data_IF_837734284500
#
_entry.id   IF_837734284500
#
_cell.length_a   1.000
_cell.length_b   1.000
_cell.length_c   1.000
_cell.angle_alpha   90.00
_cell.angle_beta   90.00
_cell.angle_gamma   90.00
#
_symmetry.space_group_name_H-M   'P 1'
#
loop_
_entity.id
_entity.type
_entity.pdbx_description
1 polymer ?
#
# COMPACT_ATOMS: atom_id res chain seq x y z
N UNK A 1 15.08 -14.31 3.75
CA UNK A 1 14.12 -14.69 2.90
C UNK A 1 12.76 -14.21 3.03
N UNK A 2 11.75 -14.18 2.30
CA UNK A 2 10.33 -14.20 2.69
C UNK A 2 9.66 -15.78 2.34
N UNK A 3 9.73 -16.33 3.47
CA UNK A 3 8.77 -17.77 3.32
C UNK A 3 7.82 -17.30 3.50
N UNK A 4 6.80 -16.49 3.63
CA UNK A 4 5.42 -16.32 3.85
C UNK A 4 4.68 -15.78 2.63
N UNK A 5 5.17 -14.71 1.71
CA UNK A 5 4.49 -14.00 0.31
C UNK A 5 4.52 -14.85 -0.35
N UNK A 6 5.56 -15.61 -0.87
CA UNK A 6 5.65 -16.42 -1.92
C UNK A 6 6.23 -15.42 -3.07
N UNK A 7 7.02 -14.61 -2.42
CA UNK A 7 7.86 -13.34 -3.42
C UNK A 7 9.55 -14.66 -4.09
N UNK A 8 9.75 -15.49 -3.49
CA UNK A 8 10.72 -16.31 -3.42
C UNK A 8 10.78 -17.74 -4.42
N UNK A 9 9.08 -17.36 -4.83
CA UNK A 9 9.13 -18.45 -5.75
C UNK A 9 9.09 -17.44 -7.55
N UNK A 10 10.30 -17.47 -7.79
CA UNK A 10 10.84 -17.59 -9.39
C UNK A 10 10.66 -18.44 -10.65
N UNK A 11 10.76 -18.51 -11.54
CA UNK A 11 10.33 -19.19 -12.90
C UNK A 11 11.30 -20.12 -12.68
N UNK A 12 12.91 -20.03 -12.17
CA UNK A 12 13.95 -20.60 -11.62
C UNK A 12 13.65 -21.97 -10.81
N UNK A 13 13.00 -22.04 -9.87
CA UNK A 13 12.66 -22.67 -8.96
C UNK A 13 11.64 -23.41 -8.30
N UNK A 14 10.28 -22.59 -9.61
CA UNK A 14 9.11 -23.05 -9.88
C UNK A 14 8.91 -24.56 -9.38
N UNK A 15 10.09 -25.09 -9.89
CA UNK A 15 9.81 -26.59 -10.33
C UNK A 15 9.92 -27.10 -9.22
N UNK A 16 9.89 -27.08 -8.34
CA UNK A 16 10.20 -27.45 -6.49
C UNK A 16 8.75 -27.47 -6.06
N UNK A 17 7.92 -26.11 -6.38
CA UNK A 17 6.84 -26.19 -5.60
C UNK A 17 5.83 -27.18 -6.41
N UNK A 18 5.32 -27.56 -7.68
CA UNK A 18 4.94 -27.87 -8.88
C UNK A 18 4.99 -29.42 -8.97
N UNK A 19 3.61 -30.08 -9.59
CA UNK A 19 3.61 -31.54 -9.69
C UNK A 19 4.38 -32.42 -8.75
N UNK A 20 5.28 -32.55 -9.40
CA UNK A 20 6.42 -33.85 -8.36
C UNK A 20 7.22 -32.79 -7.54
N UNK A 21 7.39 -31.75 -7.52
CA UNK A 21 8.77 -31.22 -6.89
C UNK A 21 8.79 -31.31 -5.41
N UNK A 22 9.92 -31.75 -5.19
CA UNK A 22 10.38 -31.92 -3.43
C UNK A 22 10.18 -31.09 -2.69
N UNK A 23 9.18 -29.88 -3.22
CA UNK A 23 8.72 -28.75 -1.55
C UNK A 23 7.32 -28.77 -2.38
N UNK A 24 6.68 -29.90 -3.34
CA UNK A 24 5.48 -29.67 -4.27
C UNK A 24 4.01 -29.43 -3.06
N UNK A 25 4.40 -30.46 -1.86
CA UNK A 25 3.14 -30.87 -0.90
C UNK A 25 4.10 -30.69 0.68
N UNK A 26 3.40 -29.74 1.83
CA UNK A 26 3.62 -29.75 3.41
C UNK A 26 3.60 -31.37 3.78
N UNK A 27 4.31 -31.19 4.50
CA UNK A 27 4.40 -32.35 5.61
C UNK A 27 2.96 -33.19 6.27
N UNK A 28 1.79 -31.78 6.00
CA UNK A 28 0.18 -32.65 5.94
C UNK A 28 -0.21 -32.99 4.87
N UNK A 29 0.62 -33.10 3.87
CA UNK A 29 -0.08 -33.65 2.02
C UNK A 29 -0.47 -32.68 1.31
N UNK A 30 -0.72 -30.82 2.19
CA UNK A 30 -1.24 -30.02 1.02
C UNK A 30 -0.30 -29.62 0.13
N UNK A 31 -0.79 -28.93 -0.95
CA UNK A 31 -0.05 -28.54 -1.51
C UNK A 31 0.64 -27.30 -1.59
N UNK A 32 1.79 -26.57 -1.95
CA UNK A 32 2.33 -25.30 -1.36
C UNK A 32 1.82 -24.62 -2.40
N UNK A 33 0.92 -24.27 -3.03
CA UNK A 33 0.10 -23.35 -3.50
C UNK A 33 -1.10 -23.23 -3.15
N UNK A 34 -1.93 -24.49 -2.31
CA UNK A 34 -2.99 -24.20 -1.79
C UNK A 34 -2.51 -23.66 -0.64
N UNK A 35 -1.80 -23.73 0.01
CA UNK A 35 -1.49 -23.12 1.33
C UNK A 35 -0.92 -21.41 1.03
N UNK A 36 -0.09 -21.11 0.07
CA UNK A 36 -0.23 -19.86 -0.16
C UNK A 36 -1.43 -18.81 -0.82
N UNK A 37 -2.31 -19.74 -1.31
CA UNK A 37 -3.42 -18.76 -1.73
C UNK A 37 -4.67 -18.91 -0.85
N UNK A 38 -4.45 -19.99 0.53
CA UNK A 38 -5.27 -19.89 1.75
C UNK A 38 -4.88 -18.92 2.12
N UNK A 39 -3.61 -18.38 2.58
CA UNK A 39 -3.01 -17.32 3.16
C UNK A 39 -3.44 -15.71 2.32
N UNK A 40 -3.62 -15.68 1.24
CA UNK A 40 -3.71 -14.78 0.73
C UNK A 40 -5.24 -14.39 0.77
N UNK A 41 -6.01 -15.45 0.67
CA UNK A 41 -7.62 -15.49 0.89
C UNK A 41 -8.06 -15.06 2.53
N UNK A 42 -7.45 -15.31 3.03
CA UNK A 42 -7.47 -15.07 4.66
C UNK A 42 -7.11 -13.84 4.82
N UNK A 43 -5.97 -13.29 4.38
CA UNK A 43 -5.66 -11.64 4.42
C UNK A 43 -6.76 -10.84 3.10
N UNK A 44 -7.15 -10.92 2.28
CA UNK A 44 -8.45 -10.10 1.59
C UNK A 44 -9.98 -10.62 2.42
N UNK A 45 -10.03 -11.35 3.53
CA UNK A 45 -10.86 -10.94 4.25
C UNK A 45 -11.14 -10.40 5.17
N UNK A 46 -9.85 -10.60 6.04
CA UNK A 46 -9.57 -9.46 6.82
C UNK A 46 -9.59 -8.03 6.60
N UNK A 47 -8.92 -7.96 5.23
CA UNK A 47 -8.71 -6.47 4.60
C UNK A 47 -10.06 -5.83 4.57
N UNK A 48 -11.20 -6.95 4.26
CA UNK A 48 -12.61 -6.38 3.77
C UNK A 48 -13.17 -6.14 5.22
N UNK A 49 -13.34 -6.85 6.46
CA UNK A 49 -13.45 -6.24 7.45
C UNK A 49 -12.69 -4.97 8.46
N UNK A 50 -11.60 -4.59 7.90
CA UNK A 50 -10.63 -3.84 8.21
C UNK A 50 -11.64 -2.76 7.45
N UNK A 51 -11.57 -2.61 6.12
CA UNK A 51 -12.71 -1.88 5.18
C UNK A 51 -13.53 -0.90 5.87
N UNK A 52 -14.16 -2.52 6.15
CA UNK A 52 -15.62 -2.34 6.75
C UNK A 52 -16.07 -1.11 7.79
N UNK A 53 -14.64 -1.30 8.62
CA UNK A 53 -14.67 -0.38 9.80
C UNK A 53 -14.28 1.03 9.46
N UNK A 54 -13.74 0.98 8.55
CA UNK A 54 -13.46 2.98 8.28
C UNK A 54 -14.90 2.80 7.10
N UNK A 55 -14.82 2.65 6.73
CA UNK A 55 -16.47 2.53 5.83
C UNK A 55 -17.72 3.36 6.79
N UNK A 56 -17.49 2.43 7.80
CA UNK A 56 -19.08 2.85 8.96
C UNK A 56 -18.37 4.23 9.60
N UNK A 57 -17.11 4.25 9.75
CA UNK A 57 -16.62 5.86 10.26
C UNK A 57 -16.61 6.69 9.05
N UNK A 58 -16.97 6.74 7.97
CA UNK A 58 -17.20 7.70 6.93
C UNK A 58 -15.29 8.34 6.79
N UNK A 59 -14.06 6.85 7.34
CA UNK A 59 -12.93 7.60 7.54
C UNK A 59 -12.14 6.66 6.27
N UNK A 60 -11.39 7.88 5.66
CA UNK A 60 -10.38 7.22 4.30
C UNK A 60 -9.24 7.15 4.75
N UNK A 61 -9.12 5.58 4.85
CA UNK A 61 -7.80 5.00 4.85
C UNK A 61 -7.00 4.78 3.46
N UNK A 62 -5.26 5.11 3.58
CA UNK A 62 -4.43 5.16 2.55
C UNK A 62 -3.73 4.31 2.99
N UNK A 63 -2.88 3.68 1.56
CA UNK A 63 -1.46 3.21 1.88
C UNK A 63 -0.41 3.76 1.31
N UNK A 64 0.60 4.24 2.34
CA UNK A 64 1.82 4.62 1.32
C UNK A 64 3.05 3.69 1.52
N UNK A 65 3.10 3.70 0.25
CA UNK A 65 4.11 2.73 0.04
C UNK A 65 5.65 3.30 -1.03
N UNK A 66 6.57 2.67 -0.84
CA UNK A 66 7.55 3.33 -1.09
C UNK A 66 8.99 2.22 -1.12
N UNK A 67 10.13 3.12 -1.71
CA UNK A 67 11.28 2.33 -1.40
C UNK A 67 11.78 3.06 -0.01
N UNK A 68 12.63 2.46 0.48
CA UNK A 68 13.61 3.09 1.73
C UNK A 68 13.75 4.54 1.26
N UNK A 69 13.32 5.01 2.98
CA UNK A 69 13.90 6.66 2.47
C UNK A 69 13.48 7.37 1.53
N UNK A 70 12.53 7.50 0.23
CA UNK A 70 11.77 8.17 -0.17
C UNK A 70 11.13 9.20 0.71
N UNK A 71 10.57 9.26 1.96
CA UNK A 71 10.20 10.41 2.48
C UNK A 71 8.60 10.29 2.69
N UNK A 72 8.19 9.00 2.89
CA UNK A 72 6.77 9.01 3.65
C UNK A 72 6.56 9.66 4.97
N UNK A 73 7.28 9.14 6.21
CA UNK A 73 7.35 10.14 7.49
C UNK A 73 7.71 11.63 7.18
N UNK A 74 8.85 12.06 6.49
CA UNK A 74 8.18 13.44 6.11
C UNK A 74 7.39 13.78 5.78
N UNK A 75 6.56 13.26 4.50
CA UNK A 75 5.34 13.51 4.03
C UNK A 75 4.19 13.85 5.15
N UNK A 76 4.26 12.76 5.77
CA UNK A 76 3.46 12.46 7.00
C UNK A 76 3.68 13.91 7.66
N UNK A 77 4.75 13.87 8.32
CA UNK A 77 4.77 15.25 9.43
C UNK A 77 4.44 16.77 8.56
N UNK A 78 4.33 17.12 7.54
CA UNK A 78 4.38 17.95 6.87
C UNK A 78 2.78 18.19 6.50
N UNK A 79 1.86 17.22 6.26
CA UNK A 79 0.67 16.64 6.08
C UNK A 79 -0.33 17.05 7.48
N UNK A 80 0.38 16.28 8.34
CA UNK A 80 -0.38 16.79 9.72
C UNK A 80 -0.08 18.03 10.34
N UNK A 81 1.14 18.67 9.82
CA UNK A 81 1.11 20.24 10.64
C UNK A 81 0.25 21.17 9.33
N UNK A 82 0.26 20.91 8.34
CA UNK A 82 -1.13 21.48 7.26
C UNK A 82 -2.41 21.45 7.17
N UNK A 83 -2.45 20.22 8.00
CA UNK A 83 -4.32 19.98 7.87
C UNK A 83 -4.70 19.75 9.60
N UNK A 84 -3.94 20.75 10.08
CA UNK A 84 -4.16 20.74 11.41
C UNK A 84 -5.41 21.50 11.97
N UNK A 85 -6.45 20.81 12.24
CA UNK A 85 -7.82 21.61 12.68
C UNK A 85 -8.83 22.08 11.78
N UNK A 86 -7.90 21.01 10.39
CA UNK A 86 -9.00 21.05 9.63
C UNK A 86 -9.76 19.71 8.85
N UNK A 87 -8.85 18.57 8.91
CA UNK A 87 -8.89 17.26 9.64
C UNK A 87 -8.08 16.56 10.40
N UNK A 88 -8.84 15.35 10.99
CA UNK A 88 -8.78 14.85 12.32
C UNK A 88 -7.35 13.63 11.48
N UNK A 89 -6.18 12.94 11.49
CA UNK A 89 -5.20 12.44 11.18
C UNK A 89 -4.90 11.58 12.36
N UNK A 90 -4.71 9.99 12.14
CA UNK A 90 -4.36 8.80 12.84
C UNK A 90 -3.35 8.19 11.76
N UNK A 91 -1.99 7.78 12.17
CA UNK A 91 -1.33 6.62 11.86
C UNK A 91 -0.82 5.89 12.21
N UNK A 92 -0.80 4.78 11.33
CA UNK A 92 -0.69 2.80 11.55
C UNK A 92 0.92 2.97 10.99
N UNK A 93 2.44 2.99 11.29
CA UNK A 93 3.43 3.18 11.00
C UNK A 93 4.04 1.57 10.65
N UNK A 94 4.50 1.28 9.67
CA UNK A 94 5.14 -0.37 9.86
C UNK A 94 6.56 -0.17 9.43
N UNK A 95 7.43 -0.68 10.74
CA UNK A 95 8.68 -0.74 10.43
C UNK A 95 8.69 -2.40 10.71
N UNK A 96 10.73 -2.65 10.54
CA UNK A 96 11.20 -3.53 10.88
C UNK A 96 11.24 -3.79 12.61
N UNK A 97 11.61 -2.76 12.95
CA UNK A 97 12.25 -2.80 14.60
C UNK A 97 11.98 -1.70 15.52
N UNK A 98 11.71 -0.32 14.49
CA UNK A 98 11.98 0.98 15.20
C UNK A 98 10.68 1.69 15.64
N UNK A 99 10.49 2.21 16.91
CA UNK A 99 9.23 3.23 17.09
C UNK A 99 9.69 4.46 16.71
N UNK A 100 10.60 5.00 15.78
CA UNK A 100 11.58 6.55 15.60
C UNK A 100 10.23 7.44 14.84
N UNK A 101 10.00 6.42 13.41
CA UNK A 101 8.78 7.20 12.81
C UNK A 101 7.28 7.33 13.26
N UNK A 102 6.93 6.19 14.31
CA UNK A 102 5.91 6.73 15.37
C UNK A 102 6.27 8.08 16.43
N UNK A 103 6.91 8.14 17.07
CA UNK A 103 7.39 8.79 18.02
C UNK A 103 7.70 10.14 17.41
N UNK A 104 7.94 10.20 15.65
CA UNK A 104 7.93 11.76 15.33
C UNK A 104 7.09 11.98 14.97
N UNK A 105 5.81 11.22 14.64
CA UNK A 105 4.14 11.16 14.21
C UNK A 105 3.65 12.02 15.31
N UNK A 106 3.84 11.05 16.79
CA UNK A 106 3.09 11.45 17.49
C UNK A 106 3.47 12.66 18.55
N UNK A 107 5.19 13.23 17.91
CA UNK A 107 5.24 14.32 18.43
C UNK A 107 4.44 15.67 17.79
N UNK A 108 3.89 15.16 16.52
CA UNK A 108 2.97 16.30 15.77
C UNK A 108 1.80 16.49 16.17
N UNK A 109 1.45 15.72 17.75
CA UNK A 109 0.16 15.57 18.06
C UNK A 109 -1.32 14.91 17.74
N UNK A 110 -0.73 13.84 16.62
CA UNK A 110 -1.70 12.88 16.31
C UNK A 110 -1.74 11.49 16.87
N UNK A 111 -2.65 10.70 17.03
CA UNK A 111 -2.41 9.56 17.21
C UNK A 111 -1.62 8.30 16.17
N UNK A 112 -0.44 7.26 16.80
CA UNK A 112 0.35 6.74 15.87
C UNK A 112 0.60 5.30 16.66
N UNK A 113 0.25 4.38 16.14
CA UNK A 113 0.39 3.24 16.75
C UNK A 113 1.61 2.48 15.48
N UNK A 114 2.42 1.93 16.17
CA UNK A 114 3.96 1.01 15.75
C UNK A 114 3.57 -0.76 15.32
N UNK A 115 3.92 -1.23 13.95
CA UNK A 115 3.82 -2.41 13.97
C UNK A 115 5.40 -2.95 13.83
N UNK A 116 5.39 -3.02 14.38
CA UNK A 116 7.20 -4.05 14.23
C UNK A 116 6.96 -5.17 13.79
N UNK A 117 7.62 -5.18 12.36
CA UNK A 117 6.95 -6.62 11.49
C UNK A 117 7.87 -7.89 11.65
N UNK A 118 9.06 -7.07 12.80
CA UNK A 118 10.11 -8.31 12.73
C UNK A 118 10.83 -8.22 11.50
N UNK A 119 10.76 -9.37 10.75
CA UNK A 119 11.32 -9.82 9.58
C UNK A 119 10.66 -9.66 8.41
N UNK A 120 9.49 -9.37 8.33
CA UNK A 120 8.68 -9.08 7.19
C UNK A 120 8.61 -8.09 6.65
N UNK A 121 8.83 -8.15 5.60
CA UNK A 121 8.67 -7.36 4.07
C UNK A 121 7.81 -6.19 3.85
N UNK A 122 6.67 -6.26 4.57
CA UNK A 122 5.31 -5.49 4.27
C UNK A 122 4.52 -5.55 5.76
N UNK A 123 2.95 -4.74 5.60
CA UNK A 123 2.22 -5.26 6.41
C UNK A 123 1.85 -6.06 5.90
N UNK A 124 0.36 -6.58 6.77
CA UNK A 124 -1.39 -7.78 5.96
C UNK A 124 -1.86 -7.06 6.96
N UNK A 125 -3.23 -7.46 6.18
CA UNK A 125 -4.22 -6.89 7.27
C UNK A 125 -4.50 -7.23 8.57
N UNK A 126 -4.28 -8.47 8.86
CA UNK A 126 -4.05 -9.09 10.35
C UNK A 126 -3.61 -8.14 11.23
N UNK A 127 -2.01 -7.84 10.86
CA UNK A 127 -1.42 -6.57 11.49
C UNK A 127 -1.99 -4.99 11.58
N UNK A 128 -2.77 -4.95 10.24
CA UNK A 128 -3.57 -3.86 10.61
C UNK A 128 -4.61 -4.17 11.49
N UNK A 129 -5.20 -4.78 11.47
CA UNK A 129 -6.45 -5.10 12.62
C UNK A 129 -6.56 -4.88 13.76
N UNK A 130 -5.47 -5.81 14.02
CA UNK A 130 -4.31 -5.45 15.75
C UNK A 130 -4.47 -4.08 16.40
N UNK A 131 -3.16 -3.16 15.28
CA UNK A 131 -3.21 -2.02 15.91
C UNK A 131 -4.79 -1.05 15.46
N UNK A 132 -5.55 -1.22 14.90
CA UNK A 132 -7.06 -0.35 14.64
C UNK A 132 -7.77 -0.68 15.66
N UNK A 133 -7.51 -1.56 17.03
CA UNK A 133 -8.08 -2.08 18.36
C UNK A 133 -7.29 -1.15 19.21
N UNK A 134 -6.47 -0.60 18.99
CA UNK A 134 -5.06 0.53 20.26
C UNK A 134 -5.41 1.94 19.14
N UNK A 135 -5.72 2.13 17.68
CA UNK A 135 -5.86 3.23 17.82
C UNK A 135 -6.87 3.93 17.72
N UNK A 136 -6.33 5.33 18.80
CA UNK A 136 -8.11 6.19 18.66
C UNK A 136 -8.73 6.46 17.23
N UNK A 137 -9.62 6.13 17.08
CA UNK A 137 -10.78 6.83 15.87
C UNK A 137 -11.43 8.23 15.84
N UNK A 138 -11.87 8.28 17.28
CA UNK A 138 -12.79 9.52 17.33
C UNK A 138 -12.25 10.56 17.22
N UNK A 139 -13.19 11.32 15.81
CA UNK A 139 -13.02 12.40 15.26
C UNK A 139 -11.85 12.55 14.05
N UNK A 140 -11.42 11.51 13.73
CA UNK A 140 -10.21 11.21 12.64
C UNK A 140 -11.05 10.76 11.35
N UNK A 141 -10.57 11.85 10.68
CA UNK A 141 -10.77 11.11 8.70
C UNK A 141 -10.06 10.81 7.80
N UNK A 142 -9.19 10.90 8.40
CA UNK A 142 -7.88 10.10 7.37
C UNK A 142 -7.18 9.25 8.08
N UNK A 143 -6.99 8.01 8.18
CA UNK A 143 -5.76 6.97 8.49
C UNK A 143 -4.79 6.54 7.49
N UNK A 144 -3.53 6.93 7.83
CA UNK A 144 -2.35 6.96 7.16
C UNK A 144 -2.14 5.31 7.34
N UNK A 145 -1.39 4.20 6.82
CA UNK A 145 -1.11 3.21 6.72
C UNK A 145 0.29 3.60 6.34
N UNK A 146 1.75 3.93 6.93
CA UNK A 146 2.88 4.27 6.60
C UNK A 146 3.21 2.82 6.03
N UNK A 147 3.36 1.80 5.02
CA UNK A 147 4.09 0.34 4.88
C UNK A 147 5.63 0.17 4.90
N UNK A 148 5.96 -0.95 5.18
CA UNK A 148 7.57 -0.95 5.02
C UNK A 148 8.08 -0.48 3.82
N UNK A 149 9.30 0.24 4.26
CA UNK A 149 9.79 0.66 3.12
C UNK A 149 10.65 -0.29 1.68
N UNK A 150 9.82 -0.68 0.86
CA UNK A 150 9.68 -1.74 -0.12
C UNK A 150 8.90 -1.85 -1.43
N UNK A 151 9.46 -1.83 -2.62
CA UNK A 151 8.76 -1.55 -3.91
C UNK A 151 8.24 -2.85 -4.60
N UNK A 152 8.29 -4.20 -3.93
CA UNK A 152 8.03 -5.79 -3.86
C UNK A 152 6.75 -6.09 -3.13
N UNK A 153 7.02 -6.77 -2.15
CA UNK A 153 6.22 -7.32 -1.10
C UNK A 153 4.88 -6.32 -0.96
N UNK A 154 4.59 -5.29 -0.74
CA UNK A 154 3.35 -4.75 -0.11
C UNK A 154 1.99 -4.42 -1.25
N UNK A 155 2.82 -4.68 -2.57
CA UNK A 155 1.54 -4.56 -3.83
C UNK A 155 0.76 -5.59 -3.24
N UNK A 156 1.03 -6.85 -3.16
CA UNK A 156 0.10 -7.93 -3.21
C UNK A 156 -0.74 -8.27 -2.00
N UNK A 157 -1.01 -7.44 -0.97
CA UNK A 157 -1.49 -7.38 0.19
C UNK A 157 -2.52 -6.20 -0.03
N UNK A 158 -3.79 -6.44 0.39
CA UNK A 158 -5.09 -5.65 0.68
C UNK A 158 -4.85 -5.30 2.31
N UNK A 159 -5.00 -4.28 2.60
CA UNK A 159 -4.53 -4.21 4.18
C UNK A 159 -6.34 -3.86 4.21
N UNK A 160 -7.28 -2.95 3.87
CA UNK A 160 -8.27 -2.59 4.28
C UNK A 160 -8.39 -1.21 3.61
N UNK A 161 -7.21 -0.73 3.01
CA UNK A 161 -7.09 0.85 2.80
C UNK A 161 -8.29 1.03 1.42
N UNK A 162 -8.31 2.29 1.14
CA UNK A 162 -9.02 2.75 0.26
C UNK A 162 -8.18 2.69 -1.16
N UNK A 163 -6.98 3.39 -1.09
CA UNK A 163 -6.27 4.40 -2.01
C UNK A 163 -4.81 3.68 -1.70
N UNK A 164 -4.49 3.24 -2.74
CA UNK A 164 -2.53 3.02 -2.70
C UNK A 164 -1.78 4.17 -3.23
N UNK A 165 -0.95 5.17 -2.15
CA UNK A 165 -0.35 6.26 -2.84
C UNK A 165 1.53 5.73 -2.90
N UNK A 166 1.69 6.26 -4.12
CA UNK A 166 3.10 5.32 -4.23
C UNK A 166 4.06 6.64 -3.71
N UNK A 167 5.29 6.55 -3.27
CA UNK A 167 6.20 7.85 -3.37
C UNK A 167 7.37 7.45 -4.49
N UNK A 168 7.74 7.91 -5.11
CA UNK A 168 9.17 7.94 -5.90
C UNK A 168 9.82 9.25 -5.70
N UNK A 169 10.84 8.86 -5.14
CA UNK A 169 12.18 9.83 -4.65
C UNK A 169 12.64 9.95 -5.93
N UNK A 170 12.93 11.12 -6.03
CA UNK A 170 13.77 11.66 -7.51
C UNK A 170 15.14 11.11 -7.89
N UNK A 171 15.82 11.00 -6.51
CA UNK A 171 17.35 10.07 -6.00
C UNK A 171 17.29 8.46 -6.63
N UNK A 172 16.22 8.20 -6.72
CA UNK A 172 15.85 6.47 -7.11
C UNK A 172 15.96 6.32 -8.33
N UNK A 173 15.89 7.75 -9.31
CA UNK A 173 15.43 7.50 -10.67
C UNK A 173 14.26 6.99 -11.34
N UNK A 174 14.55 7.59 -12.40
CA UNK A 174 12.67 7.63 -12.95
C UNK A 174 12.58 6.03 -13.89
N UNK A 175 13.21 5.30 -13.74
CA UNK A 175 13.05 3.85 -14.49
C UNK A 175 12.52 3.12 -13.66
N UNK A 176 11.97 3.80 -12.44
CA UNK A 176 11.42 3.09 -10.79
C UNK A 176 9.61 2.11 -11.68
N UNK A 177 8.94 2.85 -12.54
CA UNK A 177 7.77 2.16 -12.65
C UNK A 177 7.39 1.07 -13.86
N UNK A 178 9.27 1.33 -14.29
CA UNK A 178 8.88 0.13 -15.03
C UNK A 178 9.95 -1.13 -14.84
N UNK A 179 10.30 -0.69 -14.12
CA UNK A 179 11.24 -1.99 -12.89
C UNK A 179 10.43 -2.58 -11.91
N UNK A 180 9.57 -1.65 -11.39
CA UNK A 180 8.55 -2.14 -10.61
C UNK A 180 7.02 -2.51 -10.94
N UNK A 181 6.65 -3.15 -11.81
CA UNK A 181 5.46 -2.43 -12.88
C UNK A 181 4.24 -3.19 -11.90
N UNK A 182 4.53 -4.08 -11.05
CA UNK A 182 3.51 -4.93 -9.65
C UNK A 182 2.92 -3.96 -8.68
N UNK A 183 4.22 -2.87 -8.50
CA UNK A 183 3.90 -1.76 -7.34
C UNK A 183 2.94 -0.49 -8.34
N UNK A 184 3.82 -0.39 -9.33
CA UNK A 184 3.39 1.24 -9.94
C UNK A 184 1.72 0.73 -10.79
N UNK A 185 1.19 -0.69 -11.39
CA UNK A 185 -0.11 -0.76 -11.56
C UNK A 185 -1.11 -1.00 -10.44
N UNK A 186 -0.33 -0.86 -9.36
CA UNK A 186 -1.66 -0.65 -7.78
C UNK A 186 -1.52 0.78 -7.26
N UNK A 187 -1.23 1.83 -8.09
CA UNK A 187 -1.38 3.04 -7.68
C UNK A 187 -2.68 3.48 -8.03
N UNK A 188 -3.03 4.24 -7.20
CA UNK A 188 -4.22 5.16 -7.06
C UNK A 188 -3.68 6.55 -7.55
N UNK A 189 -2.57 7.04 -6.91
CA UNK A 189 -1.91 8.55 -6.96
C UNK A 189 -0.08 8.02 -6.59
N UNK A 190 0.80 8.77 -7.62
CA UNK A 190 1.96 8.62 -7.67
C UNK A 190 2.47 10.24 -7.32
N UNK A 191 3.05 10.04 -6.26
CA UNK A 191 3.98 11.12 -5.62
C UNK A 191 5.49 10.89 -6.46
N UNK A 192 5.74 11.79 -6.80
CA UNK A 192 7.31 12.38 -7.26
C UNK A 192 7.91 13.31 -5.94
N UNK A 193 8.34 12.55 -5.07
CA UNK A 193 8.90 13.18 -3.88
C UNK A 193 10.55 13.91 -4.28
N UNK A 194 10.73 14.75 -3.07
CA UNK A 194 12.32 15.24 -2.81
C UNK A 194 12.17 16.12 -4.57
N UNK A 195 11.57 16.95 -4.88
CA UNK A 195 11.60 17.76 -6.11
C UNK A 195 12.87 18.90 -5.86
N UNK A 196 12.70 19.39 -4.72
CA UNK A 196 14.03 20.38 -4.44
C UNK A 196 15.40 19.51 -4.80
N UNK A 197 15.52 18.51 -5.15
CA UNK A 197 16.89 18.24 -5.39
C UNK A 197 16.84 17.85 -7.01
N UNK A 198 15.87 18.11 -8.15
CA UNK A 198 15.76 17.68 -9.34
C UNK A 198 16.98 18.89 -10.17
N UNK A 199 17.32 20.50 -9.36
CA UNK A 199 18.57 21.01 -9.96
C UNK A 199 19.71 20.65 -9.97
N UNK A 200 20.22 19.57 -8.86
CA UNK A 200 21.23 18.66 -8.66
C UNK A 200 21.46 17.94 -9.26
N UNK A 201 20.41 17.11 -9.94
CA UNK A 201 20.39 15.77 -10.78
C UNK A 201 19.93 15.55 -12.18
N UNK A 202 21.02 14.90 -12.39
CA UNK A 202 21.02 15.22 -13.99
C UNK A 202 20.58 13.69 -14.95
N UNK A 203 19.91 12.84 -14.28
CA UNK A 203 19.64 11.49 -14.20
C UNK A 203 17.97 11.61 -14.03
N UNK A 204 16.88 12.62 -13.50
CA UNK A 204 15.67 11.94 -13.14
C UNK A 204 14.71 13.11 -14.06
N UNK A 205 14.26 12.94 -14.87
CA UNK A 205 13.12 13.57 -15.48
C UNK A 205 11.87 12.66 -15.32
N UNK A 206 11.25 13.76 -14.28
CA UNK A 206 9.25 13.72 -14.00
C UNK A 206 8.50 13.30 -14.88
N UNK A 207 8.77 13.65 -15.89
CA UNK A 207 7.93 13.10 -17.32
C UNK A 207 7.95 12.13 -17.86
N UNK A 208 9.59 11.54 -17.65
CA UNK A 208 10.17 10.56 -17.95
C UNK A 208 9.23 9.33 -16.98
N UNK A 209 9.49 9.66 -15.66
CA UNK A 209 8.78 8.67 -14.90
C UNK A 209 7.18 8.52 -14.99
N UNK A 210 6.33 9.52 -15.42
CA UNK A 210 4.87 9.19 -15.76
C UNK A 210 5.00 8.46 -16.59
N UNK A 211 5.88 8.61 -18.45
CA UNK A 211 5.74 8.07 -19.31
C UNK A 211 5.66 6.43 -18.98
N UNK A 212 6.72 6.26 -18.00
CA UNK A 212 7.10 4.47 -17.67
C UNK A 212 5.98 4.55 -16.69
N UNK A 213 5.19 5.13 -15.84
CA UNK A 213 3.96 4.75 -15.20
C UNK A 213 2.72 4.27 -16.50
N UNK A 214 2.66 5.64 -17.37
CA UNK A 214 1.53 5.14 -18.14
C UNK A 214 2.02 4.24 -19.33
N UNK A 215 2.94 3.13 -19.37
CA UNK A 215 3.15 2.58 -20.19
C UNK A 215 3.12 0.94 -19.48
N UNK A 216 2.67 1.29 -17.98
CA UNK A 216 1.89 -0.16 -17.74
C UNK A 216 0.33 -0.20 -17.68
N UNK A 217 -0.43 0.96 -18.30
CA UNK A 217 -1.33 1.29 -18.45
C UNK A 217 -2.43 2.10 -17.15
N UNK A 218 -1.42 2.46 -16.17
CA UNK A 218 -1.87 2.71 -15.14
C UNK A 218 -2.15 4.49 -15.36
N UNK A 219 -3.35 4.78 -14.99
CA UNK A 219 -3.88 5.90 -15.48
C UNK A 219 -4.03 7.12 -14.16
N UNK A 220 -3.40 6.62 -13.03
CA UNK A 220 -2.84 7.15 -11.68
C UNK A 220 -2.26 8.82 -11.82
N UNK A 221 -3.17 9.87 -11.37
CA UNK A 221 -2.74 11.26 -11.27
C UNK A 221 -1.27 11.17 -10.36
N UNK A 222 -0.05 12.20 -11.28
CA UNK A 222 1.34 12.00 -10.95
C UNK A 222 1.22 13.44 -9.93
N UNK A 223 1.92 13.71 -8.84
CA UNK A 223 2.17 15.32 -8.12
C UNK A 223 3.52 15.14 -8.00
N UNK A 224 4.21 16.42 -7.59
CA UNK A 224 5.29 16.51 -7.77
C UNK A 224 5.55 17.15 -6.75
N UNK A 225 6.19 16.66 -5.24
CA UNK A 225 6.36 17.79 -4.18
C UNK A 225 7.67 17.59 -3.50
N UNK A 226 8.29 18.85 -2.89
CA UNK A 226 9.02 18.40 -1.56
C UNK A 226 8.28 18.77 -0.63
N UNK A 227 8.48 17.96 0.62
CA UNK A 227 7.64 17.97 2.21
C UNK A 227 8.75 18.81 3.03
N UNK A 228 10.24 19.17 2.48
CA UNK A 228 10.70 20.21 3.09
C UNK A 228 10.94 21.58 2.71
N UNK A 229 11.20 21.42 1.69
CA UNK A 229 11.37 22.87 0.52
C UNK A 229 10.60 22.93 -0.81
N UNK A 230 9.73 22.91 -0.87
CA UNK A 230 9.31 23.30 -2.87
C UNK A 230 7.81 23.62 -2.91
N UNK A 231 7.29 23.44 -3.90
CA UNK A 231 5.92 23.71 -4.34
C UNK A 231 5.27 21.88 -4.45
N UNK A 232 4.10 21.74 -4.52
CA UNK A 232 2.68 20.92 -4.66
C UNK A 232 2.98 19.79 -3.56
N UNK A 233 2.64 20.86 -2.17
CA UNK A 233 2.48 19.96 -1.34
C UNK A 233 0.97 20.27 -1.33
N UNK A 234 0.51 22.02 -1.64
CA UNK A 234 -1.07 21.99 -2.45
C UNK A 234 -1.95 21.35 -2.78
N UNK A 235 -1.81 20.93 -3.86
CA UNK A 235 -1.84 19.67 -4.53
C UNK A 235 -2.76 18.62 -3.77
N UNK A 236 -1.63 18.04 -3.65
CA UNK A 236 -1.41 16.33 -2.58
C UNK A 236 -2.64 17.10 -1.74
N UNK A 237 -2.77 17.86 -0.67
CA UNK A 237 -3.61 18.72 0.37
C UNK A 237 -4.98 18.37 -0.58
N UNK A 238 -5.01 19.08 -1.62
CA UNK A 238 -6.53 19.54 -1.85
C UNK A 238 -6.77 17.90 -2.43
N UNK A 239 -6.01 16.83 -3.36
CA UNK A 239 -6.49 15.75 -3.29
C UNK A 239 -6.42 15.09 -2.11
N UNK A 240 -6.10 15.16 -0.89
CA UNK A 240 -6.71 14.40 0.36
C UNK A 240 -7.89 15.12 0.83
N UNK A 241 -8.26 16.13 0.83
CA UNK A 241 -9.66 17.12 1.41
C UNK A 241 -10.49 16.43 0.42
N UNK A 242 -10.30 16.45 -1.20
CA UNK A 242 -11.25 15.40 -2.23
C UNK A 242 -11.89 14.31 -1.95
N UNK A 243 -10.59 13.67 -1.36
CA UNK A 243 -10.88 12.08 -1.05
C UNK A 243 -11.45 11.38 0.20
N UNK A 244 -11.66 12.76 1.04
CA UNK A 244 -11.67 12.54 2.26
C UNK A 244 -13.51 12.76 2.29
N UNK A 245 -13.57 14.04 1.52
CA UNK A 245 -14.85 14.40 1.24
C UNK A 245 -15.97 13.07 0.73
N UNK A 246 -14.74 12.52 -0.40
CA UNK A 246 -15.64 11.52 -1.52
C UNK A 246 -16.06 10.41 -0.48
N UNK A 247 -15.04 9.93 -0.05
CA UNK A 247 -15.23 8.57 1.38
C UNK A 247 -16.31 8.53 2.34
N UNK A 248 -16.31 10.23 2.68
CA UNK A 248 -17.75 10.44 3.88
C UNK A 248 -18.97 10.68 3.02
N UNK A 249 -19.31 10.74 1.54
CA UNK A 249 -20.21 10.79 0.82
C UNK A 249 -20.50 9.38 0.53
N UNK A 250 -19.60 8.75 0.61
CA UNK A 250 -19.42 6.80 0.01
C UNK A 250 -20.60 6.55 1.05
N UNK A 251 -19.77 6.31 2.28
CA UNK A 251 -19.89 5.72 3.64
C UNK A 251 -21.85 6.48 4.14
N UNK A 252 -22.29 7.04 3.42
CA UNK A 252 -23.60 7.65 3.54
C UNK A 252 -24.55 6.95 2.52
N UNK A 253 -24.16 6.61 1.52
CA UNK A 253 -24.40 6.05 0.66
C UNK A 253 -24.67 4.14 1.18
N UNK A 254 -23.62 3.86 1.82
CA UNK A 254 -23.23 2.25 2.30
C UNK A 254 -22.54 1.93 1.35
N UNK A 255 -22.11 2.78 0.27
CA UNK A 255 -20.59 2.40 -0.74
C UNK A 255 -19.00 2.07 -0.12
N UNK A 256 -18.49 1.65 -0.71
CA UNK A 256 -17.54 1.29 -0.46
C UNK A 256 -16.28 1.32 -1.45
N UNK A 257 -14.91 1.37 -1.49
CA UNK A 257 -13.94 1.94 -2.59
C UNK A 257 -13.08 0.36 -2.18
N UNK A 258 -12.63 -0.45 -3.44
CA UNK A 258 -11.41 -1.21 -2.93
C UNK A 258 -10.32 -0.42 -3.37
N UNK A 259 -8.83 -0.74 -3.22
CA UNK A 259 -7.92 -0.31 -4.13
C UNK A 259 -7.34 -1.29 -5.18
N UNK A 260 -6.94 -0.57 -5.86
CA UNK A 260 -5.88 -1.34 -7.19
C UNK A 260 -5.17 -2.63 -6.66
N UNK A 261 -5.12 -3.92 -6.10
CA UNK A 261 -4.06 -4.61 -5.94
C UNK A 261 -3.95 -5.49 -7.54
N UNK A 262 -2.63 -5.34 -7.56
CA UNK A 262 -2.05 -6.22 -8.36
C UNK A 262 -3.03 -7.98 -8.24
N UNK A 263 -3.37 -8.40 -9.37
CA UNK A 263 -3.56 -9.83 -9.19
C UNK A 263 -2.41 -10.54 -9.08
N UNK A 264 -2.63 -11.51 -8.57
CA UNK A 264 -1.37 -12.94 -7.90
C UNK A 264 -0.66 -13.58 -9.46
N UNK A 265 0.69 -13.14 -9.36
CA UNK A 265 1.12 -13.13 -10.70
C UNK A 265 1.01 -15.18 -10.84
N UNK A 266 0.24 -15.62 -10.27
CA UNK A 266 -0.30 -17.31 -10.52
C UNK A 266 -2.06 -17.10 -10.91
N UNK A 267 -1.71 -16.46 -12.24
CA UNK A 267 -3.25 -16.78 -13.38
C UNK A 267 -3.44 -17.82 -13.23
N UNK A 268 -4.69 -18.34 -12.41
CA UNK A 268 -5.17 -19.11 -13.01
C UNK A 268 -6.82 -19.03 -13.10
N UNK A 269 -7.46 -19.00 -14.35
CA UNK A 269 -8.89 -18.70 -14.66
C UNK A 269 -9.74 -19.75 -13.61
N UNK A 270 -10.60 -19.45 -12.91
CA UNK A 270 -11.35 -19.38 -12.18
C UNK A 270 -12.59 -19.51 -13.26
N UNK A 271 -13.00 -20.44 -13.95
CA UNK A 271 -13.69 -20.48 -15.24
C UNK A 271 -14.98 -21.59 -14.59
N UNK A 272 -15.46 -21.30 -13.98
CA UNK A 272 -16.83 -22.20 -13.24
C UNK A 272 -17.76 -21.75 -14.00
N UNK A 273 -17.78 -22.52 -14.65
CA UNK A 273 -18.89 -23.78 -16.10
C UNK A 273 -19.68 -24.08 -14.83
N UNK A 274 -20.79 -24.14 -13.94
CA UNK A 274 -21.54 -24.96 -13.74
C UNK A 274 -22.68 -25.70 -14.99
N UNK A 275 -22.10 -26.64 -15.22
CA UNK A 275 -23.21 -27.07 -16.04
C UNK A 275 -23.58 -28.29 -15.05
N UNK A 276 -25.03 -28.04 -14.28
CA UNK A 276 -25.84 -29.51 -13.87
C UNK A 276 -26.49 -29.45 -15.49
N UNK A 277 -26.35 -31.12 -15.45
CA UNK A 277 -27.39 -31.91 -16.31
C UNK A 277 -27.92 -33.11 -15.51
N UNK A 278 -28.93 -33.01 -15.35
CA UNK A 278 -29.34 -34.48 -14.36
C UNK A 278 -31.00 -34.05 -15.27
N UNK A 279 -31.74 -35.42 -15.49
CA UNK A 279 -31.17 -36.96 -15.83
C UNK A 279 -31.41 -37.05 -17.37
#
# INVERSE_FOLDING_TARGET
MCDTCGCNITPGNRHLIIGEGKLARTEDGRTAVSVLQGLLSENDHQAAHNREHFDRRGILALNLMSSPGAGKTRLLEATIDALKGELGIAVIEGDLETENDAERVRARGVPAIQIATGSACHLDAHMVHDALHHLPLEGVDIVFIENVGNLVCPASFDLGHHRNVILLSVVEGDDKPAKYPVMFRAADLMLITKTDLLPFLDDFEPAAAERHLRALACEAPVLQLSASKGPGMEEWLGWLRGEAAAQRERATRGESLRPSVAPDAHGHDHDHAHHHAHP
#
